data_IF_169682913870
#
_entry.id   IF_169682913870
#
_cell.length_a   1.000
_cell.length_b   1.000
_cell.length_c   1.000
_cell.angle_alpha   90.00
_cell.angle_beta   90.00
_cell.angle_gamma   90.00
#
_symmetry.space_group_name_H-M   'P 1'
#
loop_
_entity.id
_entity.type
_entity.pdbx_description
1 polymer ?
#
# COMPACT_ATOMS: atom_id res chain seq x y z
N UNK A 1 9.56 4.25 -2.23
CA UNK A 1 9.38 4.67 -3.94
C UNK A 1 7.76 5.28 -3.83
N UNK A 2 6.99 6.30 -4.63
CA UNK A 2 5.48 6.30 -4.94
C UNK A 2 5.74 6.38 -6.22
N UNK A 3 4.71 6.04 -6.89
CA UNK A 3 4.07 5.80 -8.34
C UNK A 3 2.57 6.13 -8.61
N UNK A 4 2.11 7.14 -8.77
CA UNK A 4 0.89 7.62 -9.05
C UNK A 4 0.56 7.13 -10.43
N UNK A 5 -1.00 6.18 -10.47
CA UNK A 5 -1.67 5.51 -11.81
C UNK A 5 -2.89 5.90 -11.51
N UNK A 6 -3.04 6.74 -12.97
CA UNK A 6 -4.61 6.98 -12.86
C UNK A 6 -4.74 6.36 -14.45
N UNK A 7 -6.32 5.56 -14.19
CA UNK A 7 -7.07 5.10 -15.14
C UNK A 7 -7.60 5.85 -16.22
N UNK A 8 -6.76 5.63 -17.58
CA UNK A 8 -7.31 6.86 -18.85
C UNK A 8 -6.78 5.08 -20.33
N UNK A 9 -8.23 4.51 -20.25
CA UNK A 9 -8.30 3.32 -21.07
C UNK A 9 -6.87 2.54 -20.44
N UNK A 10 -6.94 2.22 -19.60
CA UNK A 10 -5.40 2.00 -19.04
C UNK A 10 -4.68 2.36 -17.78
N UNK A 11 -3.99 1.78 -17.13
CA UNK A 11 -2.91 2.40 -16.52
C UNK A 11 -2.01 3.79 -17.03
N UNK A 12 -1.92 5.09 -16.66
CA UNK A 12 -1.14 5.91 -16.82
C UNK A 12 -0.73 6.88 -15.67
N UNK A 13 0.62 6.38 -16.08
CA UNK A 13 1.77 7.16 -14.67
C UNK A 13 1.52 8.53 -14.94
N UNK A 14 1.10 9.74 -13.54
CA UNK A 14 1.08 10.63 -13.37
C UNK A 14 2.50 11.23 -13.02
N UNK A 15 3.12 12.55 -12.61
CA UNK A 15 3.97 13.14 -11.66
C UNK A 15 3.26 13.41 -10.28
N UNK A 16 1.31 13.85 -10.37
CA UNK A 16 1.67 14.15 -9.04
C UNK A 16 -0.15 13.56 -8.80
N UNK A 17 -0.47 13.28 -7.62
CA UNK A 17 -1.05 12.85 -7.48
C UNK A 17 -2.56 13.63 -7.53
N UNK A 18 -3.68 12.22 -7.74
CA UNK A 18 -4.90 13.11 -8.52
C UNK A 18 -5.91 12.48 -8.12
N UNK A 19 -6.88 12.51 -7.74
CA UNK A 19 -8.35 12.50 -6.94
C UNK A 19 -8.50 10.86 -7.51
N UNK A 20 -8.89 9.76 -7.48
CA UNK A 20 -9.68 8.71 -7.88
C UNK A 20 -8.41 7.92 -8.59
N UNK A 21 -7.02 7.80 -8.25
CA UNK A 21 -5.72 7.12 -8.76
C UNK A 21 -5.34 6.25 -7.41
N UNK A 22 -4.66 5.29 -8.41
CA UNK A 22 -3.63 4.68 -7.70
C UNK A 22 -2.39 4.80 -6.95
N UNK A 23 -2.13 5.15 -5.44
CA UNK A 23 -0.97 5.77 -5.18
C UNK A 23 -0.18 3.95 -4.76
N UNK A 24 0.74 3.41 -5.84
CA UNK A 24 1.66 2.97 -5.81
C UNK A 24 3.14 3.36 -4.54
N UNK A 25 2.93 2.76 -3.42
CA UNK A 25 4.44 2.67 -2.78
C UNK A 25 5.32 1.20 -2.59
N UNK A 26 6.18 1.36 -2.77
CA UNK A 26 6.92 0.08 -2.91
C UNK A 26 8.41 0.60 -1.81
N UNK A 27 8.66 -0.19 -0.38
CA UNK A 27 9.22 0.34 0.50
C UNK A 27 9.62 1.34 0.81
N UNK A 28 8.63 1.80 1.11
CA UNK A 28 8.50 3.52 1.90
C UNK A 28 9.26 3.68 2.65
N UNK A 29 9.86 5.28 2.36
CA UNK A 29 10.80 6.00 3.44
C UNK A 29 10.24 6.88 3.84
N UNK A 30 10.37 7.28 4.65
CA UNK A 30 9.99 8.59 6.00
C UNK A 30 9.06 9.60 4.92
N UNK A 31 9.42 9.74 3.61
CA UNK A 31 8.62 10.86 2.74
C UNK A 31 7.59 10.15 2.78
N UNK A 32 7.56 9.02 2.17
CA UNK A 32 6.52 8.01 1.71
C UNK A 32 5.27 8.32 2.91
N UNK A 33 5.70 8.25 4.17
CA UNK A 33 4.69 8.09 4.95
C UNK A 33 4.03 9.53 5.76
N UNK A 34 4.99 10.56 5.26
CA UNK A 34 4.68 11.36 5.42
C UNK A 34 3.75 12.01 4.83
N UNK A 35 3.74 11.92 3.55
CA UNK A 35 2.95 11.70 2.16
C UNK A 35 1.51 11.33 2.41
N UNK A 36 1.51 10.09 2.96
CA UNK A 36 0.38 9.20 3.32
C UNK A 36 -0.76 9.44 4.69
N UNK A 37 0.01 10.30 5.63
CA UNK A 37 -0.30 10.16 6.72
C UNK A 37 -0.88 11.85 6.79
N UNK A 38 -0.19 12.41 6.27
CA UNK A 38 -0.77 14.27 6.00
C UNK A 38 -1.53 14.66 5.04
N UNK A 39 -0.71 14.35 3.67
CA UNK A 39 -1.59 14.26 2.56
C UNK A 39 -3.13 13.67 1.83
N UNK A 40 -2.75 12.50 2.39
CA UNK A 40 -3.60 11.48 2.40
C UNK A 40 -4.68 11.10 3.40
N UNK A 41 -4.14 11.44 4.56
CA UNK A 41 -4.64 11.50 6.04
C UNK A 41 -5.08 9.99 6.04
N UNK A 42 -4.05 8.92 5.83
CA UNK A 42 -4.31 7.34 6.00
C UNK A 42 -4.02 7.66 7.28
N UNK A 43 -4.90 6.55 8.06
CA UNK A 43 -4.42 6.19 9.13
C UNK A 43 -3.43 5.29 10.15
N UNK A 44 -2.79 6.34 10.77
CA UNK A 44 -1.06 5.66 10.73
C UNK A 44 -0.98 4.28 11.41
N UNK A 45 -2.68 3.72 12.29
CA UNK A 45 -2.56 2.21 13.01
C UNK A 45 -2.23 1.66 11.15
N UNK A 46 -2.95 1.39 10.21
CA UNK A 46 -3.34 0.88 9.13
C UNK A 46 -1.71 0.65 8.68
N UNK A 47 -0.83 2.04 8.51
CA UNK A 47 0.52 1.47 7.88
C UNK A 47 1.61 0.90 8.81
N UNK A 48 1.26 1.25 10.06
CA UNK A 48 1.79 0.39 10.94
C UNK A 48 2.06 -0.98 10.97
N UNK A 49 0.60 -1.22 10.59
CA UNK A 49 0.03 -3.12 10.67
C UNK A 49 0.44 -3.96 9.51
N UNK A 50 1.20 -2.49 8.33
CA UNK A 50 1.80 -3.08 7.02
C UNK A 50 2.69 -3.29 7.02
N UNK A 51 3.35 -2.44 7.95
CA UNK A 51 4.99 -2.39 8.41
C UNK A 51 5.27 -3.99 9.11
N UNK A 52 4.42 -4.31 9.87
CA UNK A 52 4.70 -5.94 10.07
C UNK A 52 4.58 -6.73 9.79
N UNK A 53 5.64 -7.54 9.44
CA UNK A 53 5.94 -8.44 8.47
C UNK A 53 5.40 -9.65 8.87
N UNK A 54 5.01 -9.96 10.07
CA UNK A 54 4.17 -11.30 10.86
C UNK A 54 2.60 -10.63 10.46
N UNK A 55 2.33 -9.65 9.95
CA UNK A 55 0.33 -9.57 10.23
C UNK A 55 0.33 -10.46 9.57
N UNK A 56 -1.35 -11.01 9.68
CA UNK A 56 -1.79 -11.77 8.90
C UNK A 56 -2.82 -11.25 8.04
N UNK A 57 -2.85 -12.15 6.76
CA UNK A 57 -4.28 -11.66 6.19
C UNK A 57 -5.62 -11.11 6.99
N UNK A 58 -5.93 -9.83 6.69
CA UNK A 58 -7.63 -9.25 7.25
C UNK A 58 -7.91 -8.64 6.80
N UNK A 59 -8.83 -7.82 7.14
CA UNK A 59 -9.77 -6.64 6.72
C UNK A 59 -10.12 -6.06 7.86
N UNK A 60 -9.57 -4.77 7.68
CA UNK A 60 -9.46 -3.47 9.17
C UNK A 60 -10.48 -2.46 8.17
N UNK A 61 -11.18 -1.33 9.20
CA UNK A 61 -12.11 -0.56 8.69
C UNK A 61 -11.56 0.54 9.65
N UNK A 62 -11.24 1.97 9.53
CA UNK A 62 -11.88 3.12 10.51
C UNK A 62 -11.75 4.23 9.81
N UNK A 63 -13.20 4.44 10.38
CA UNK A 63 -14.09 6.14 9.72
C UNK A 63 -14.74 5.39 8.13
N UNK A 64 -14.11 6.12 7.11
CA UNK A 64 -14.25 6.12 5.50
C UNK A 64 -12.82 5.15 4.93
N UNK A 65 -12.09 4.82 6.14
CA UNK A 65 -11.21 3.95 5.20
C UNK A 65 -11.53 1.93 5.15
N UNK A 66 -10.58 1.83 4.61
CA UNK A 66 -10.65 0.35 4.30
C UNK A 66 -9.46 -0.18 4.37
N UNK A 67 -8.98 -0.96 5.05
CA UNK A 67 -7.18 -1.83 4.49
C UNK A 67 -7.70 -3.59 4.72
N UNK A 68 -7.19 -3.77 3.33
CA UNK A 68 -7.04 -5.08 3.38
C UNK A 68 -5.53 -5.82 3.16
N UNK A 69 -5.11 -6.52 4.32
CA UNK A 69 -3.92 -7.17 3.81
C UNK A 69 -4.47 -8.59 3.48
N UNK A 70 -3.04 -8.74 2.85
CA UNK A 70 -2.94 -9.86 2.02
C UNK A 70 -1.09 -10.30 1.94
N UNK A 71 -1.14 -11.87 1.73
CA UNK A 71 0.02 -12.32 1.79
C UNK A 71 0.71 -12.29 0.69
N UNK A 72 1.70 -12.18 -0.03
CA UNK A 72 1.82 -12.67 -1.44
C UNK A 72 3.33 -13.00 -1.45
N UNK A 73 3.46 -14.20 -2.36
CA UNK A 73 4.74 -15.28 -2.16
C UNK A 73 5.73 -14.34 -3.39
N UNK A 74 7.06 -14.53 -2.58
CA UNK A 74 8.10 -13.58 -3.27
C UNK A 74 8.97 -14.77 -3.43
N UNK A 75 10.05 -14.07 -4.90
CA UNK A 75 10.79 -15.41 -4.72
C UNK A 75 11.95 -14.82 -3.69
N UNK A 76 12.53 -16.47 -2.63
CA UNK A 76 13.89 -15.68 -2.17
C UNK A 76 14.99 -16.54 -2.78
N UNK A 77 16.08 -16.02 -2.94
CA UNK A 77 16.98 -16.63 -3.62
C UNK A 77 18.37 -17.38 -2.34
N UNK A 78 17.78 -17.00 -1.00
CA UNK A 78 18.77 -16.99 0.30
C UNK A 78 17.99 -18.07 0.84
N UNK A 79 19.05 -19.37 1.82
CA UNK A 79 18.56 -19.93 2.52
C UNK A 79 18.66 -21.03 1.84
N UNK A 80 18.03 -21.52 0.52
CA UNK A 80 17.55 -22.76 -0.07
C UNK A 80 15.88 -22.82 -0.12
N UNK A 81 15.37 -21.65 0.94
CA UNK A 81 14.08 -21.62 0.48
C UNK A 81 13.79 -20.76 -0.39
N UNK A 82 12.97 -21.34 -1.85
CA UNK A 82 12.25 -20.61 -3.38
C UNK A 82 11.33 -19.83 -2.83
N UNK A 83 10.43 -19.86 -1.98
CA UNK A 83 9.84 -18.57 -1.51
C UNK A 83 9.82 -18.32 -0.41
N UNK A 84 9.06 -17.09 -0.10
CA UNK A 84 8.91 -16.34 1.04
C UNK A 84 7.56 -16.20 0.98
N UNK A 85 6.70 -15.05 1.92
CA UNK A 85 5.50 -13.95 1.94
C UNK A 85 5.94 -12.71 2.54
N UNK A 86 5.66 -11.70 1.48
CA UNK A 86 5.49 -10.56 2.77
C UNK A 86 3.87 -10.08 2.10
N UNK A 87 4.08 -9.12 3.30
CA UNK A 87 2.32 -8.64 3.71
C UNK A 87 2.23 -7.55 2.51
N UNK A 88 0.90 -7.01 1.80
CA UNK A 88 0.66 -5.82 0.92
C UNK A 88 -0.80 -5.54 1.49
N UNK A 89 -0.45 -4.19 1.97
CA UNK A 89 -1.30 -3.46 2.21
C UNK A 89 -2.33 -3.08 0.98
N UNK A 90 -3.76 -3.51 0.89
CA UNK A 90 -4.32 -2.26 0.00
C UNK A 90 -5.51 -1.41 0.83
N UNK A 91 -5.38 0.17 0.76
CA UNK A 91 -6.24 0.90 1.33
C UNK A 91 -6.88 1.84 0.76
N UNK A 92 -8.00 1.46 0.92
CA UNK A 92 -9.20 2.49 0.56
C UNK A 92 -10.04 3.69 0.62
N UNK A 93 -10.71 4.28 0.35
CA UNK A 93 -12.22 5.46 0.59
C UNK A 93 -12.26 5.58 -0.55
N UNK A 94 -13.37 6.39 -0.23
CA UNK A 94 -14.61 7.00 -1.36
C UNK A 94 -13.58 7.97 -2.23
N UNK A 95 -12.30 8.20 -2.26
CA UNK A 95 -11.70 9.22 -3.28
C UNK A 95 -10.50 8.26 -3.70
N UNK A 96 -10.15 7.09 -2.93
CA UNK A 96 -8.46 6.84 -3.38
C UNK A 96 -8.94 4.71 -3.22
N UNK A 97 -8.16 4.38 -4.20
CA UNK A 97 -8.11 2.93 -4.54
C UNK A 97 -6.96 2.80 -4.31
#
# INVERSE_FOLDING_TARGET
MRKYLYCEAGFVEKSQWLPNSWVNVVCPDANDFEFLTKELQVPESFLNDIADTDERPRTDTEGNWLLTILRIPVQNNQNGIPFSTVPIGIITNNEII
#
